data_IF_328204230718
#
_entry.id   IF_328204230718
#
_cell.length_a   1.000
_cell.length_b   1.000
_cell.length_c   1.000
_cell.angle_alpha   90.00
_cell.angle_beta   90.00
_cell.angle_gamma   90.00
#
_symmetry.space_group_name_H-M   'P 1'
#
loop_
_entity.id
_entity.type
_entity.pdbx_description
1 polymer ?
#
# COMPACT_ATOMS: atom_id res chain seq x y z
N UNK A 1 2.33 -0.61 -13.23
CA UNK A 1 3.62 -0.17 -13.13
C UNK A 1 3.45 1.91 -12.62
N UNK A 2 3.10 2.42 -14.16
CA UNK A 2 2.58 4.07 -13.57
C UNK A 2 1.96 4.40 -12.58
N UNK A 3 1.01 3.23 -11.90
CA UNK A 3 0.13 3.82 -10.93
C UNK A 3 0.80 3.06 -9.48
N UNK A 4 1.85 2.96 -9.31
CA UNK A 4 3.20 2.61 -8.35
C UNK A 4 3.58 3.57 -8.34
N UNK A 5 4.54 4.16 -9.54
CA UNK A 5 5.37 4.99 -9.30
C UNK A 5 4.74 6.41 -9.29
N UNK A 6 3.68 6.86 -9.58
CA UNK A 6 2.25 8.00 -9.23
C UNK A 6 2.38 7.97 -7.40
N UNK A 7 1.84 6.57 -7.05
CA UNK A 7 2.18 6.61 -5.52
C UNK A 7 3.05 6.52 -4.66
N UNK A 8 4.06 6.40 -4.93
CA UNK A 8 5.38 6.88 -4.40
C UNK A 8 5.74 8.36 -4.49
N UNK A 9 4.98 9.09 -5.68
CA UNK A 9 5.56 10.14 -5.56
C UNK A 9 4.17 11.21 -4.81
N UNK A 10 2.99 10.45 -4.72
CA UNK A 10 1.85 11.44 -3.50
C UNK A 10 2.36 10.51 -2.51
N UNK A 11 2.88 9.64 -2.06
CA UNK A 11 3.09 9.85 -0.80
C UNK A 11 4.46 10.64 -0.39
N UNK A 12 5.09 11.17 -1.32
CA UNK A 12 6.62 11.79 -0.88
C UNK A 12 6.24 13.26 -0.68
N UNK A 13 4.92 13.47 -1.31
CA UNK A 13 4.11 14.99 -0.88
C UNK A 13 3.45 15.28 -0.14
N UNK A 14 3.10 13.62 0.73
CA UNK A 14 1.79 13.68 1.72
C UNK A 14 0.36 13.57 1.16
N UNK A 15 0.41 13.40 -0.21
CA UNK A 15 -0.82 13.34 -0.89
C UNK A 15 -1.76 11.77 -0.51
N UNK A 16 -1.75 11.14 0.41
CA UNK A 16 -2.27 9.94 1.38
C UNK A 16 -3.60 9.50 0.46
N UNK A 17 -4.48 9.69 -0.01
CA UNK A 17 -5.51 9.68 -0.15
C UNK A 17 -5.20 9.30 -1.89
N UNK A 18 -4.46 10.23 -2.83
CA UNK A 18 -4.31 9.81 -4.12
C UNK A 18 -3.02 8.70 -3.86
N UNK A 19 -2.33 8.48 -3.11
CA UNK A 19 -1.27 7.53 -3.14
C UNK A 19 -1.83 6.10 -2.50
N UNK A 20 -3.08 5.84 -2.06
CA UNK A 20 -4.02 4.77 -1.56
C UNK A 20 -4.79 4.18 -2.82
N UNK A 21 -5.43 5.39 -3.60
CA UNK A 21 -6.03 5.15 -4.63
C UNK A 21 -5.02 4.28 -5.51
N UNK A 22 -4.12 4.97 -5.96
CA UNK A 22 -3.59 4.70 -7.39
C UNK A 22 -2.53 3.36 -6.74
N UNK A 23 -2.23 3.24 -5.61
CA UNK A 23 -1.84 1.59 -5.10
C UNK A 23 -2.48 0.67 -5.18
N UNK A 24 -3.97 0.82 -4.60
CA UNK A 24 -5.13 0.07 -5.12
C UNK A 24 -5.39 -0.54 -6.17
N UNK A 25 -5.28 0.49 -6.82
CA UNK A 25 -5.83 0.44 -8.48
C UNK A 25 -4.47 -0.26 -9.03
N UNK A 26 -3.37 0.14 -8.78
CA UNK A 26 -2.09 -0.73 -9.02
C UNK A 26 -2.57 -2.11 -8.79
N UNK A 27 -2.80 -2.88 -7.78
CA UNK A 27 -2.92 -4.21 -7.46
C UNK A 27 -4.47 -4.66 -7.98
N UNK A 28 -5.03 -4.22 -8.49
CA UNK A 28 -6.44 -5.05 -8.52
C UNK A 28 -6.20 -5.01 -9.82
N UNK A 29 -5.28 -4.18 -10.80
CA UNK A 29 -5.25 -4.31 -12.34
C UNK A 29 -4.22 -5.46 -12.18
N UNK A 30 -3.67 -5.77 -11.35
CA UNK A 30 -2.55 -7.12 -11.84
C UNK A 30 -3.32 -8.42 -11.59
N UNK A 31 -4.12 -8.92 -12.37
CA UNK A 31 -4.81 -10.19 -12.49
C UNK A 31 -3.64 -11.30 -13.10
N UNK A 32 -3.47 -12.54 -12.21
CA UNK A 32 -2.83 -13.50 -12.32
C UNK A 32 -1.53 -14.08 -11.39
N UNK A 33 -1.51 -13.10 -10.75
CA UNK A 33 -0.38 -13.23 -9.37
C UNK A 33 -0.60 -14.71 -8.79
N UNK A 34 0.08 -15.61 -8.89
CA UNK A 34 -0.40 -16.93 -7.53
C UNK A 34 -0.52 -16.16 -6.39
N UNK A 35 -1.13 -16.23 -5.75
CA UNK A 35 -1.92 -15.63 -4.21
C UNK A 35 -0.82 -16.17 -3.35
N UNK A 36 -0.07 -17.51 -3.55
CA UNK A 36 1.07 -17.93 -2.50
C UNK A 36 2.92 -17.39 -3.04
N UNK A 37 2.67 -17.27 -4.36
CA UNK A 37 4.04 -16.44 -5.04
C UNK A 37 4.15 -15.50 -3.72
N UNK A 38 2.46 -14.48 -4.18
CA UNK A 38 2.67 -12.85 -3.60
C UNK A 38 2.65 -12.98 -2.22
N UNK A 39 2.45 -13.88 -1.25
CA UNK A 39 1.86 -13.73 -0.14
C UNK A 39 3.58 -13.94 0.44
N UNK A 40 4.32 -14.88 -0.54
CA UNK A 40 6.21 -14.69 0.07
C UNK A 40 7.18 -13.47 0.15
N UNK A 41 6.53 -12.72 -1.35
CA UNK A 41 7.08 -11.82 -1.84
C UNK A 41 6.51 -10.84 -0.87
N UNK A 42 5.31 -10.97 -0.19
CA UNK A 42 4.83 -9.77 0.53
C UNK A 42 5.35 -10.02 2.25
N UNK A 43 5.42 -11.29 2.72
CA UNK A 43 6.47 -11.22 3.84
C UNK A 43 8.29 -11.35 3.74
N UNK A 44 8.72 -11.09 2.53
CA UNK A 44 10.31 -10.83 2.22
C UNK A 44 10.44 -9.16 2.24
N UNK A 45 9.49 -8.31 1.94
CA UNK A 45 9.56 -7.31 2.05
C UNK A 45 8.84 -6.84 3.31
N UNK A 46 8.22 -7.07 3.84
CA UNK A 46 7.58 -6.83 5.26
C UNK A 46 8.29 -7.08 6.27
N UNK A 47 9.82 -6.70 6.58
CA UNK A 47 10.44 -6.65 7.91
C UNK A 47 9.68 -5.87 9.17
N UNK A 48 8.36 -5.33 8.74
CA UNK A 48 7.85 -4.77 9.87
C UNK A 48 6.61 -5.73 10.05
N UNK A 49 6.50 -5.70 11.43
CA UNK A 49 5.92 -6.84 12.31
C UNK A 49 4.10 -6.44 12.23
N UNK A 50 4.12 -4.71 11.21
CA UNK A 50 3.01 -4.19 11.08
C UNK A 50 2.43 -4.89 10.17
N UNK A 51 3.00 -5.11 9.42
CA UNK A 51 2.42 -5.60 7.64
C UNK A 51 2.01 -7.35 8.06
N UNK A 52 2.78 -8.08 8.69
CA UNK A 52 2.22 -9.32 9.08
C UNK A 52 1.06 -9.04 9.90
N UNK A 53 0.65 -8.58 11.04
CA UNK A 53 -0.77 -8.22 11.36
C UNK A 53 -1.92 -8.05 10.49
N UNK A 54 -0.82 -6.73 9.42
CA UNK A 54 -1.91 -7.06 8.43
C UNK A 54 -2.47 -7.09 7.16
N UNK A 55 -1.82 -8.56 6.99
CA UNK A 55 -1.66 -9.42 6.09
C UNK A 55 -3.11 -10.19 6.32
N UNK A 56 -2.00 -11.01 7.83
CA UNK A 56 -3.31 -11.92 8.55
C UNK A 56 -4.95 -11.21 8.48
N UNK A 57 -4.94 -9.94 8.90
CA UNK A 57 -6.06 -9.38 8.53
C UNK A 57 -6.12 -8.56 7.27
N UNK A 58 -6.63 -8.71 6.25
CA UNK A 58 -6.95 -8.51 4.83
C UNK A 58 -7.89 -7.22 4.34
N UNK A 59 -8.62 -7.36 5.89
CA UNK A 59 -9.27 -6.22 6.10
C UNK A 59 -8.70 -4.98 6.53
N UNK A 60 -7.74 -5.06 7.62
CA UNK A 60 -7.28 -3.52 7.60
C UNK A 60 -6.31 -2.64 6.62
N UNK A 61 -6.20 -3.00 5.96
CA UNK A 61 -5.37 -2.49 4.51
C UNK A 61 -6.07 -2.15 3.45
N UNK A 62 -7.46 -2.86 3.66
CA UNK A 62 -8.81 -2.78 2.38
C UNK A 62 -9.52 -1.70 3.00
N UNK A 63 -9.28 -1.20 4.53
CA UNK A 63 -10.76 -0.61 5.21
C UNK A 63 -9.98 0.80 4.98
N UNK A 64 -9.18 1.96 4.66
CA UNK A 64 -8.86 2.86 4.25
C UNK A 64 -9.27 2.87 2.53
N UNK A 65 -9.05 1.94 1.78
CA UNK A 65 -10.20 1.85 0.38
C UNK A 65 -11.09 1.77 0.67
N UNK A 66 -11.82 1.12 1.48
CA UNK A 66 -13.28 0.46 1.52
C UNK A 66 -13.69 2.32 1.53
N UNK A 67 -13.49 2.48 2.78
CA UNK A 67 -13.33 4.12 3.58
C UNK A 67 -13.79 5.05 2.19
N UNK A 68 -12.60 5.42 1.63
CA UNK A 68 -12.43 6.38 0.71
C UNK A 68 -13.71 5.72 -0.52
N UNK A 69 -14.17 4.50 -0.77
CA UNK A 69 -15.26 4.18 -1.77
C UNK A 69 -16.62 4.44 -1.19
N UNK A 70 -16.73 4.16 -0.12
CA UNK A 70 -17.96 3.85 0.52
C UNK A 70 -18.37 5.06 2.06
N UNK A 71 -17.20 5.59 2.63
CA UNK A 71 -17.34 5.96 3.74
C UNK A 71 -17.57 5.72 4.76
N UNK A 72 -17.15 3.86 4.69
CA UNK A 72 -16.80 2.88 5.89
C UNK A 72 -15.95 2.01 5.68
N UNK A 73 -15.74 1.85 7.26
CA UNK A 73 -14.46 1.13 7.05
C UNK A 73 -14.95 -0.25 7.00
N UNK A 74 -15.82 -1.24 7.03
CA UNK A 74 -16.16 -2.25 6.61
C UNK A 74 -17.26 -2.59 6.01
N UNK A 75 -17.47 -3.61 5.70
CA UNK A 75 -19.08 -3.61 4.27
C UNK A 75 -19.78 -3.71 5.56
N UNK A 76 -21.02 -3.14 5.37
CA UNK A 76 -22.14 -2.50 6.69
C UNK A 76 -21.75 -1.64 7.57
N UNK A 77 -20.34 -1.50 7.79
CA UNK A 77 -20.59 -0.80 8.75
C UNK A 77 -21.21 0.36 8.38
N UNK A 78 -20.94 1.21 9.90
CA UNK A 78 -21.59 2.75 10.30
C UNK A 78 -21.02 3.76 9.14
N UNK A 79 -21.14 4.68 8.44
CA UNK A 79 -20.88 5.60 7.56
C UNK A 79 -20.17 6.56 8.89
N UNK A 80 -18.81 6.93 8.30
CA UNK A 80 -17.64 7.76 9.00
C UNK A 80 -17.14 8.82 8.29
N UNK A 81 -17.41 10.09 8.09
CA UNK A 81 -16.84 11.33 7.28
C UNK A 81 -15.55 11.82 7.78
N UNK A 82 -15.13 11.32 8.70
CA UNK A 82 -13.53 11.24 8.33
C UNK A 82 -12.67 10.05 9.16
N UNK A 83 -11.92 10.08 8.47
CA UNK A 83 -10.73 9.05 8.42
C UNK A 83 -9.65 9.41 8.42
N UNK A 84 -8.64 9.16 9.84
CA UNK A 84 -6.87 8.84 9.55
C UNK A 84 -6.16 8.42 8.76
N UNK A 85 -5.60 8.47 7.75
CA UNK A 85 -4.64 7.82 6.91
C UNK A 85 -3.45 8.23 7.39
N UNK A 86 -2.31 7.17 7.92
CA UNK A 86 -1.39 7.10 8.44
C UNK A 86 -0.07 6.92 7.19
N UNK A 87 0.81 6.96 7.11
CA UNK A 87 2.18 7.64 6.49
C UNK A 87 2.39 5.38 6.54
N UNK A 88 2.43 5.03 7.65
CA UNK A 88 2.55 3.63 7.57
C UNK A 88 1.43 2.60 7.18
N UNK A 89 0.30 2.66 6.59
CA UNK A 89 -1.14 2.60 5.87
C UNK A 89 -0.34 2.31 4.48
N UNK A 90 -0.55 3.82 3.94
CA UNK A 90 0.09 4.26 2.54
C UNK A 90 0.94 3.22 2.30
N UNK A 91 2.17 3.19 3.31
CA UNK A 91 3.44 2.55 2.94
C UNK A 91 3.67 1.26 2.74
N UNK A 92 2.80 0.33 3.39
CA UNK A 92 2.20 -0.54 3.25
C UNK A 92 1.31 -1.13 1.99
N UNK A 93 0.03 -0.29 1.43
CA UNK A 93 -0.35 -0.61 0.09
C UNK A 93 0.44 -0.07 -0.92
N UNK A 94 1.28 0.31 -1.00
CA UNK A 94 2.68 0.76 -2.00
C UNK A 94 3.59 -0.88 -2.09
N UNK A 95 3.51 -1.11 -1.15
CA UNK A 95 4.10 -2.55 -0.78
C UNK A 95 3.66 -3.90 -1.29
N UNK A 96 2.55 -3.53 -1.17
CA UNK A 96 1.37 -4.37 -1.88
C UNK A 96 1.14 -4.60 -2.91
N UNK A 97 1.06 -3.18 -3.55
CA UNK A 97 1.00 -2.93 -5.13
C UNK A 97 2.32 -3.82 -5.93
N UNK A 98 3.69 -3.30 -4.93
CA UNK A 98 4.97 -4.01 -5.58
C UNK A 98 5.39 -5.02 -5.79
N UNK A 99 4.75 -5.84 -4.58
CA UNK A 99 4.93 -7.31 -4.51
C UNK A 99 3.93 -8.03 -5.35
N UNK A 100 2.36 -7.41 -5.46
CA UNK A 100 1.98 -7.80 -6.42
C UNK A 100 2.06 -8.17 -7.73
N UNK A 101 2.79 -6.66 -8.23
CA UNK A 101 3.45 -6.58 -9.57
C UNK A 101 4.86 -7.72 -10.12
N UNK A 102 5.90 -7.44 -8.42
CA UNK A 102 6.75 -8.55 -9.02
C UNK A 102 5.98 -9.64 -9.11
N UNK A 103 5.33 -9.97 -8.58
CA UNK A 103 4.58 -11.81 -8.78
C UNK A 103 4.68 -12.08 -10.04
N UNK A 104 3.72 -10.81 -10.44
CA UNK A 104 3.71 -10.91 -12.38
C UNK A 104 4.25 -10.44 -13.17
N UNK A 105 5.40 -10.28 -12.65
CA UNK A 105 6.92 -9.50 -13.70
C UNK A 105 8.06 -9.48 -12.90
N UNK A 106 8.11 -11.16 -12.89
CA UNK A 106 9.69 -11.08 -11.24
C UNK A 106 10.93 -10.67 -11.66
N UNK A 107 11.08 -10.21 -13.74
CA UNK A 107 12.71 -9.71 -14.23
C UNK A 107 12.42 -8.12 -14.12
N UNK A 108 11.07 -7.38 -14.29
CA UNK A 108 11.12 -5.93 -14.17
C UNK A 108 11.44 -5.36 -12.62
N UNK A 109 12.51 -5.09 -13.05
CA UNK A 109 12.89 -3.95 -11.50
C UNK A 109 12.99 -2.42 -12.08
N UNK A 110 12.41 -1.22 -11.55
CA UNK A 110 12.48 -0.23 -11.65
C UNK A 110 13.49 0.52 -10.74
N UNK A 111 14.05 1.30 -10.54
CA UNK A 111 15.13 2.02 -9.42
C UNK A 111 14.11 2.19 -8.68
N UNK A 112 12.51 3.14 -8.69
CA UNK A 112 12.14 3.69 -7.84
C UNK A 112 10.96 2.56 -7.09
N UNK A 113 11.04 1.26 -7.32
CA UNK A 113 10.32 0.69 -6.51
C UNK A 113 11.63 0.14 -5.61
N UNK A 114 12.63 -0.16 -6.45
CA UNK A 114 13.83 -0.61 -5.25
C UNK A 114 13.97 0.38 -4.29
N UNK A 115 14.45 1.49 -4.93
CA UNK A 115 14.76 2.90 -3.59
C UNK A 115 13.10 2.62 -2.93
N UNK A 116 12.13 2.79 -3.23
CA UNK A 116 11.07 2.54 -2.03
C UNK A 116 11.12 1.39 -0.99
N UNK A 117 11.60 0.47 -1.82
CA UNK A 117 11.61 -0.84 -0.73
C UNK A 117 13.00 -1.35 0.30
N UNK A 118 13.46 -0.47 -0.09
CA UNK A 118 14.93 -0.21 0.51
C UNK A 118 15.02 0.92 1.70
N UNK A 119 14.23 1.55 1.35
CA UNK A 119 13.43 3.28 1.94
C UNK A 119 12.82 2.63 3.41
N UNK A 120 13.52 1.77 4.52
CA UNK A 120 12.94 1.71 5.74
C UNK A 120 12.73 2.94 6.04
N UNK A 121 11.35 3.80 6.55
CA UNK A 121 11.31 4.81 7.29
C UNK A 121 11.48 5.96 7.44
N UNK A 122 11.68 7.09 6.16
CA UNK A 122 11.59 8.40 6.58
C UNK A 122 10.29 8.27 7.17
N UNK A 123 9.99 8.28 8.36
CA UNK A 123 9.49 9.11 8.66
C UNK A 123 9.74 10.51 9.29
N UNK A 124 9.96 11.24 8.32
CA UNK A 124 10.12 12.71 8.83
C UNK A 124 8.99 13.73 9.40
N UNK A 125 9.09 12.79 10.99
CA UNK A 125 8.10 14.03 11.99
C UNK A 125 8.96 14.91 12.13
N UNK A 126 8.97 16.23 11.22
CA UNK A 126 9.13 17.28 10.89
C UNK A 126 8.53 18.54 10.88
N UNK A 127 7.92 19.13 11.76
CA UNK A 127 6.88 19.83 11.95
C UNK A 127 6.31 20.35 13.05
N UNK A 128 7.15 20.47 14.37
CA UNK A 128 6.76 21.75 15.15
C UNK A 128 7.01 23.01 14.99
N UNK A 129 5.60 23.62 14.84
CA UNK A 129 5.71 24.77 15.62
C UNK A 129 4.80 25.33 16.36
#
# INVERSE_FOLDING_TARGET
MRQIHAAIEHLERGDFECAIALADEAEGTLAGADEVHFLQILKGISRFHEVGAAAERTDGLNDRMHWLKHARLILHGPRIEKAIITNVEVTATIRKAIARFRAVYAEVKTPQMLSFENGAGSGSATGNE
#
